data_IF_169958865669
#
_entry.id   IF_169958865669
#
_cell.length_a   1.000
_cell.length_b   1.000
_cell.length_c   1.000
_cell.angle_alpha   90.00
_cell.angle_beta   90.00
_cell.angle_gamma   90.00
#
_symmetry.space_group_name_H-M   'P 1'
#
loop_
_entity.id
_entity.type
_entity.pdbx_description
1 polymer ?
#
# COMPACT_ATOMS: atom_id res chain seq x y z
N UNK A 1 29.18 -15.65 -42.95
CA UNK A 1 27.84 -15.78 -42.23
C UNK A 1 27.97 -17.02 -41.47
N UNK A 2 27.47 -17.08 -39.98
CA UNK A 2 27.55 -17.47 -39.00
C UNK A 2 26.21 -17.41 -37.94
N UNK A 3 25.49 -18.27 -37.31
CA UNK A 3 24.17 -18.52 -37.12
C UNK A 3 23.85 -17.74 -36.19
N UNK A 4 22.57 -17.00 -36.02
CA UNK A 4 21.98 -16.36 -34.57
C UNK A 4 21.48 -18.01 -33.86
N UNK A 5 22.41 -17.74 -32.57
CA UNK A 5 21.34 -19.04 -31.56
C UNK A 5 21.01 -17.88 -30.97
N UNK A 6 19.90 -17.65 -30.15
CA UNK A 6 18.88 -17.34 -29.21
C UNK A 6 19.98 -17.11 -27.97
N UNK A 7 19.16 -15.73 -27.67
CA UNK A 7 19.44 -14.86 -26.66
C UNK A 7 18.00 -16.02 -25.29
N UNK A 8 18.47 -16.50 -24.73
CA UNK A 8 17.89 -17.15 -23.64
C UNK A 8 17.76 -15.95 -22.55
N UNK A 9 16.55 -15.23 -22.66
CA UNK A 9 17.05 -14.56 -21.03
C UNK A 9 16.98 -14.74 -19.93
N UNK A 10 17.99 -15.16 -19.63
CA UNK A 10 17.91 -15.37 -17.91
C UNK A 10 17.73 -14.17 -16.91
N UNK A 11 16.16 -14.48 -16.28
CA UNK A 11 15.76 -13.46 -15.28
C UNK A 11 16.69 -13.35 -14.37
N UNK A 12 17.70 -13.54 -13.71
CA UNK A 12 18.86 -13.43 -13.03
C UNK A 12 19.47 -11.82 -13.28
N UNK A 13 19.29 -11.34 -14.19
CA UNK A 13 20.53 -10.48 -14.86
C UNK A 13 19.71 -9.24 -14.79
N UNK A 14 18.91 -8.44 -13.88
CA UNK A 14 18.50 -7.10 -13.73
C UNK A 14 19.44 -6.29 -13.02
N UNK A 15 20.32 -6.90 -11.93
CA UNK A 15 20.48 -6.55 -10.56
C UNK A 15 21.76 -5.34 -10.89
N UNK A 16 22.26 -5.13 -11.88
CA UNK A 16 23.44 -4.63 -11.59
C UNK A 16 24.26 -2.98 -12.57
N UNK A 17 23.18 -2.18 -12.43
CA UNK A 17 23.26 -1.05 -12.89
C UNK A 17 22.48 0.19 -11.96
N UNK A 18 21.85 0.38 -10.80
CA UNK A 18 21.19 0.92 -10.04
C UNK A 18 21.55 1.16 -8.92
N UNK A 19 21.64 0.20 -7.96
CA UNK A 19 22.41 -0.12 -6.72
C UNK A 19 23.23 -0.47 -5.97
N UNK A 20 24.17 0.38 -5.07
CA UNK A 20 25.66 -0.25 -4.89
C UNK A 20 25.70 -1.39 -3.73
N UNK A 21 24.36 -2.56 -3.65
CA UNK A 21 24.15 -3.12 -2.83
C UNK A 21 23.22 -4.55 -3.60
N UNK A 22 24.11 -5.35 -3.12
CA UNK A 22 23.58 -6.85 -4.07
C UNK A 22 21.85 -7.36 -3.65
N UNK A 23 21.81 -6.99 -2.30
CA UNK A 23 20.42 -6.53 -2.05
C UNK A 23 19.35 -5.49 -2.06
N UNK A 24 18.17 -5.25 -2.27
CA UNK A 24 17.64 -3.95 -1.52
C UNK A 24 17.28 -3.83 -0.49
N UNK A 25 17.73 -2.48 0.20
CA UNK A 25 17.30 -2.46 1.30
C UNK A 25 16.24 -2.51 2.45
N UNK A 26 15.76 -3.40 2.94
CA UNK A 26 14.38 -3.00 3.90
C UNK A 26 14.14 -1.72 4.04
N UNK A 27 12.98 -1.28 4.48
CA UNK A 27 11.79 -0.14 4.70
C UNK A 27 11.90 -0.41 6.04
N UNK A 28 12.26 0.48 7.23
CA UNK A 28 11.75 0.38 8.69
C UNK A 28 10.86 1.25 8.39
N UNK A 29 9.67 1.22 9.08
CA UNK A 29 8.21 1.77 9.11
C UNK A 29 8.22 2.34 10.17
N UNK A 30 9.18 2.10 11.02
CA UNK A 30 9.10 2.99 12.21
C UNK A 30 9.76 4.03 12.17
N UNK A 31 10.49 4.46 10.78
CA UNK A 31 10.76 5.65 10.48
C UNK A 31 9.76 7.15 10.09
N UNK A 32 8.67 6.51 9.72
CA UNK A 32 7.18 7.14 9.72
C UNK A 32 7.23 8.24 10.28
N UNK A 33 7.32 9.25 10.54
CA UNK A 33 7.02 10.17 11.21
C UNK A 33 6.10 10.82 10.86
N UNK A 34 5.44 11.01 9.67
CA UNK A 34 3.92 11.81 9.00
C UNK A 34 3.04 11.07 9.82
N UNK A 35 1.81 11.71 10.37
CA UNK A 35 0.59 11.38 11.18
C UNK A 35 -0.25 9.95 10.13
N UNK A 36 -0.59 9.37 10.12
CA UNK A 36 -0.82 8.12 9.50
C UNK A 36 -2.28 7.79 9.85
N UNK A 37 -3.58 7.72 8.87
CA UNK A 37 -4.64 7.11 8.80
C UNK A 37 -4.89 5.84 8.24
N UNK A 38 -5.02 4.91 8.33
CA UNK A 38 -5.38 3.60 7.75
C UNK A 38 -6.80 3.92 7.41
N UNK A 39 -7.10 3.08 6.46
CA UNK A 39 -8.91 2.92 5.59
C UNK A 39 -8.25 1.48 5.18
N UNK A 40 -9.29 0.88 5.11
CA UNK A 40 -8.81 -0.63 5.05
C UNK A 40 -10.01 -1.38 4.96
N UNK A 41 -10.64 -2.41 4.15
CA UNK A 41 -11.53 -3.45 4.10
C UNK A 41 -11.47 -5.16 4.19
N UNK A 42 -12.16 -5.75 4.29
CA UNK A 42 -12.41 -7.27 4.67
C UNK A 42 -12.15 -7.77 3.32
N UNK A 43 -12.95 -7.08 2.54
CA UNK A 43 -12.68 -7.83 1.03
C UNK A 43 -11.69 -7.63 -0.15
N UNK A 44 -10.69 -6.67 0.66
CA UNK A 44 -9.55 -6.40 -0.39
C UNK A 44 -8.37 -7.87 0.11
N UNK A 45 -8.72 -8.59 -1.19
CA UNK A 45 -8.01 -9.86 -1.43
C UNK A 45 -6.36 -9.10 -2.17
N UNK A 46 -6.59 -7.82 -2.33
CA UNK A 46 -4.96 -7.46 -2.88
C UNK A 46 -4.06 -6.98 -1.45
N UNK A 47 -4.68 -6.65 -0.27
CA UNK A 47 -4.24 -6.14 0.77
C UNK A 47 -4.61 -6.86 1.82
N UNK A 48 -4.91 -8.03 2.12
CA UNK A 48 -4.95 -8.54 3.57
C UNK A 48 -5.64 -7.84 4.83
N UNK A 49 -6.16 -7.75 4.93
CA UNK A 49 -6.59 -7.06 6.84
C UNK A 49 -5.62 -7.76 7.78
N UNK A 50 -4.72 -9.10 7.45
CA UNK A 50 -3.64 -9.86 8.12
C UNK A 50 -2.63 -8.41 8.02
N UNK A 51 -2.31 -8.15 6.92
CA UNK A 51 -0.49 -7.28 6.32
C UNK A 51 -1.63 -5.80 6.84
N UNK A 52 -2.08 -5.41 6.46
CA UNK A 52 -3.25 -4.36 7.00
C UNK A 52 -2.73 -3.97 8.76
N UNK A 53 -2.77 -5.13 9.42
CA UNK A 53 -2.53 -5.31 10.86
C UNK A 53 -1.30 -5.65 11.40
N UNK A 54 -0.31 -6.11 10.45
CA UNK A 54 1.26 -6.21 10.72
C UNK A 54 1.99 -4.84 10.54
N UNK A 55 1.30 -4.06 9.43
CA UNK A 55 1.75 -2.34 8.98
C UNK A 55 0.88 -1.45 10.12
N UNK A 56 0.07 -1.89 10.71
CA UNK A 56 -0.41 -1.36 11.98
C UNK A 56 0.30 -1.09 13.34
N UNK A 57 1.31 -2.33 13.36
CA UNK A 57 2.25 -2.43 14.54
C UNK A 57 3.46 -1.79 14.18
N UNK A 58 3.93 -2.05 12.95
CA UNK A 58 5.08 -1.26 12.67
C UNK A 58 4.95 0.50 12.44
N UNK A 59 4.06 1.27 11.99
CA UNK A 59 4.02 2.30 11.81
C UNK A 59 3.60 3.08 13.41
N UNK A 60 4.51 3.98 14.11
CA UNK A 60 4.43 4.48 15.06
C UNK A 60 3.61 5.27 15.55
N UNK A 61 2.91 6.04 14.28
CA UNK A 61 2.10 7.50 14.74
C UNK A 61 1.09 6.91 14.02
N UNK A 62 0.03 5.96 13.82
CA UNK A 62 -1.38 5.51 13.27
C UNK A 62 -1.90 6.61 14.11
N UNK A 63 -2.71 7.82 13.92
CA UNK A 63 -3.69 8.69 14.66
C UNK A 63 -5.52 8.00 13.76
N UNK A 64 -5.95 7.57 12.92
CA UNK A 64 -7.01 7.07 12.52
C UNK A 64 -6.87 5.57 11.96
N UNK A 65 -7.87 4.37 12.47
CA UNK A 65 -8.00 3.06 11.88
C UNK A 65 -9.10 2.62 11.69
N UNK A 66 -9.72 2.97 10.43
CA UNK A 66 -10.95 2.72 9.68
C UNK A 66 -10.89 1.47 9.02
N UNK A 67 -11.96 0.59 9.63
CA UNK A 67 -12.35 -0.12 8.83
C UNK A 67 -13.79 -0.07 8.14
N UNK A 68 -13.70 -0.62 6.70
CA UNK A 68 -15.18 -0.10 5.72
C UNK A 68 -16.11 -1.15 6.18
N UNK A 69 -17.26 -0.67 6.41
CA UNK A 69 -18.16 -1.57 6.64
C UNK A 69 -18.65 -2.52 5.66
N UNK A 70 -18.85 -2.03 4.18
CA UNK A 70 -19.22 -2.87 3.09
C UNK A 70 -18.52 -4.23 3.00
N UNK A 71 -18.75 -5.40 3.50
CA UNK A 71 -18.36 -7.01 3.36
C UNK A 71 -18.10 -6.76 1.65
N UNK A 72 -18.03 -5.88 0.84
CA UNK A 72 -17.86 -6.55 -0.66
C UNK A 72 -17.03 -5.45 -1.41
N UNK A 73 -16.49 -4.20 0.20
CA UNK A 73 -15.57 -2.93 -0.77
C UNK A 73 -14.03 -3.55 -0.88
N UNK A 74 -14.09 -4.05 -2.35
CA UNK A 74 -12.88 -4.48 -2.61
C UNK A 74 -11.69 -3.45 -2.63
N UNK A 75 -10.84 -4.02 -3.27
CA UNK A 75 -9.27 -2.78 -3.53
C UNK A 75 -9.37 -1.98 -4.16
N UNK A 76 -10.48 -1.78 -5.57
CA UNK A 76 -10.60 -1.17 -7.00
C UNK A 76 -11.80 -0.10 -6.26
N UNK A 77 -12.39 -0.57 -5.17
CA UNK A 77 -13.36 0.21 -5.02
C UNK A 77 -12.76 1.08 -4.32
N UNK A 78 -11.33 1.43 -3.29
CA UNK A 78 -10.64 3.01 -2.51
C UNK A 78 -10.68 3.77 -4.28
N UNK A 79 -10.39 3.30 -5.15
CA UNK A 79 -10.26 4.10 -6.34
C UNK A 79 -11.75 4.70 -7.03
N UNK A 80 -12.31 3.72 -7.50
CA UNK A 80 -13.52 3.82 -8.49
C UNK A 80 -14.98 3.21 -8.09
N UNK A 81 -14.94 2.85 -6.92
CA UNK A 81 -16.03 2.01 -6.58
C UNK A 81 -17.47 3.56 -6.38
N UNK A 82 -18.28 2.86 -7.40
CA UNK A 82 -19.56 4.05 -6.90
C UNK A 82 -20.18 4.11 -5.90
N UNK A 83 -20.13 3.33 -5.01
CA UNK A 83 -20.56 3.89 -3.40
C UNK A 83 -18.97 4.03 -2.31
N UNK A 84 -18.32 4.35 -3.14
CA UNK A 84 -17.26 4.84 -2.45
C UNK A 84 -17.23 6.12 -1.49
N UNK A 85 -17.72 7.06 -2.17
CA UNK A 85 -18.27 8.30 -1.31
C UNK A 85 -18.82 8.55 0.03
N UNK A 86 -19.89 7.22 0.28
CA UNK A 86 -20.71 7.23 1.19
C UNK A 86 -19.65 6.07 2.58
N UNK A 87 -19.20 5.27 1.88
CA UNK A 87 -18.52 4.27 2.23
C UNK A 87 -17.00 4.47 2.64
N UNK A 88 -16.67 5.58 2.39
CA UNK A 88 -14.99 5.94 2.44
C UNK A 88 -14.87 7.64 2.52
N UNK A 89 -15.41 7.84 0.96
CA UNK A 89 -14.90 9.21 1.11
C UNK A 89 -15.05 10.66 2.55
N UNK A 90 -16.60 10.30 2.71
CA UNK A 90 -17.18 11.36 3.47
C UNK A 90 -16.16 10.85 5.07
N UNK A 91 -15.96 9.63 5.13
CA UNK A 91 -15.14 9.52 6.97
C UNK A 91 -13.70 9.87 6.53
N UNK A 92 -13.42 10.15 5.11
CA UNK A 92 -12.08 10.24 4.37
C UNK A 92 -11.78 11.80 4.86
N UNK A 93 -12.52 12.60 4.14
CA UNK A 93 -12.67 14.28 4.05
C UNK A 93 -12.59 14.43 5.91
N UNK A 94 -13.87 14.28 6.31
CA UNK A 94 -14.05 14.38 8.12
C UNK A 94 -12.89 14.06 9.02
N UNK A 95 -11.63 12.83 8.55
CA UNK A 95 -10.49 12.81 8.60
C UNK A 95 -9.50 13.69 8.21
N UNK A 96 -9.59 14.33 7.37
CA UNK A 96 -8.88 15.34 6.82
C UNK A 96 -9.07 16.76 8.04
N UNK A 97 -9.90 17.05 7.65
CA UNK A 97 -10.79 18.17 8.51
C UNK A 97 -10.05 18.08 9.96
N UNK A 98 -10.48 16.75 10.54
CA UNK A 98 -10.33 17.02 12.18
C UNK A 98 -8.92 17.04 12.23
N UNK A 99 -7.74 16.81 11.43
CA UNK A 99 -6.29 16.52 11.06
C UNK A 99 -5.19 17.79 10.85
N UNK A 100 -6.70 18.96 10.48
CA UNK A 100 -5.97 20.09 9.27
C UNK A 100 -5.22 20.77 10.61
N UNK A 101 -4.20 21.72 10.27
CA UNK A 101 -3.50 22.41 11.05
C UNK A 101 -4.21 23.68 11.41
N UNK A 102 -4.56 24.28 12.33
CA UNK A 102 -5.64 25.42 12.91
C UNK A 102 -4.66 26.49 12.89
#
# INVERSE_FOLDING_TARGET
MLPISTVHKNPHRLKRTLLPQESPPDYDLRQVSAPVALFWSEADTLVPAEDVALLRKEIPNVVFDFRIADTRFSHQEFAIGITAKEALYDTLVDTLIRFSPQ
#
